data_IF_430478281622
#
_entry.id   IF_430478281622
#
_cell.length_a   1.000
_cell.length_b   1.000
_cell.length_c   1.000
_cell.angle_alpha   90.00
_cell.angle_beta   90.00
_cell.angle_gamma   90.00
#
_symmetry.space_group_name_H-M   'P 1'
#
loop_
_entity.id
_entity.type
_entity.pdbx_description
1 polymer ?
#
# COMPACT_ATOMS: atom_id res chain seq x y z
N UNK A 1 -25.95 25.19 -10.44
CA UNK A 1 -25.33 25.11 -9.13
C UNK A 1 -24.19 26.42 -8.43
N UNK A 2 -24.79 27.90 -7.75
CA UNK A 2 -24.40 28.69 -7.61
C UNK A 2 -23.04 28.32 -6.34
N UNK A 3 -21.98 28.21 -7.04
CA UNK A 3 -20.81 27.89 -5.72
C UNK A 3 -20.60 29.26 -5.00
N UNK A 4 -20.98 28.75 -3.80
CA UNK A 4 -20.71 30.22 -2.50
C UNK A 4 -18.96 30.38 -2.99
N UNK A 5 -18.93 31.89 -3.27
CA UNK A 5 -17.37 32.17 -3.19
C UNK A 5 -16.80 31.90 -1.65
N UNK A 6 -15.48 31.12 -1.79
CA UNK A 6 -14.85 30.49 -0.06
C UNK A 6 -14.35 31.64 0.05
N UNK A 7 -14.33 32.28 0.93
CA UNK A 7 -13.48 33.22 2.20
C UNK A 7 -12.60 34.18 1.44
N UNK A 8 -11.90 32.98 1.52
CA UNK A 8 -10.11 33.24 0.38
C UNK A 8 -10.36 34.32 -0.88
N UNK A 9 -11.22 34.35 -1.35
CA UNK A 9 -11.34 34.89 -2.74
C UNK A 9 -11.41 36.28 -2.33
N UNK A 10 -12.10 36.78 -0.92
CA UNK A 10 -12.31 38.08 -0.38
C UNK A 10 -10.88 38.56 0.03
N UNK A 11 -10.03 37.90 0.79
CA UNK A 11 -8.73 38.33 0.60
C UNK A 11 -7.80 37.99 0.06
N UNK A 12 -8.32 37.72 -1.04
CA UNK A 12 -6.87 38.21 -2.48
C UNK A 12 -6.97 39.21 -2.85
N UNK A 13 -5.73 39.82 -3.03
CA UNK A 13 -5.46 40.89 -2.84
C UNK A 13 -4.80 41.62 -1.37
N UNK A 14 -4.94 41.24 -0.89
CA UNK A 14 -4.58 41.88 0.70
C UNK A 14 -2.94 41.19 0.69
N UNK A 15 -2.61 41.93 1.39
CA UNK A 15 -0.83 41.96 1.88
C UNK A 15 -0.60 40.78 2.78
N UNK A 16 -1.64 40.55 3.68
CA UNK A 16 -1.75 39.18 4.57
C UNK A 16 -2.59 38.22 4.39
N UNK A 17 -3.49 38.35 3.63
CA UNK A 17 -4.28 37.05 3.28
C UNK A 17 -5.49 36.83 4.37
N UNK A 18 -5.34 37.64 5.64
CA UNK A 18 -6.59 37.15 6.51
C UNK A 18 -5.35 36.60 7.84
N UNK A 19 -3.71 37.18 7.71
CA UNK A 19 -3.27 36.09 9.13
C UNK A 19 -2.45 37.51 9.27
N UNK A 20 -2.93 38.17 9.77
CA UNK A 20 -1.92 39.44 10.18
C UNK A 20 -1.12 39.71 9.85
N UNK A 21 -0.21 40.01 10.86
CA UNK A 21 1.32 40.49 9.97
C UNK A 21 2.35 39.54 9.22
N UNK A 22 2.90 40.25 8.06
CA UNK A 22 3.22 39.14 6.60
C UNK A 22 4.46 38.48 7.99
N UNK A 23 5.30 38.92 8.67
CA UNK A 23 6.47 38.49 9.21
C UNK A 23 6.62 37.56 9.93
N UNK A 24 4.80 37.19 10.61
CA UNK A 24 4.96 35.93 11.25
C UNK A 24 4.79 34.62 10.56
N UNK A 25 3.95 34.75 9.26
CA UNK A 25 4.02 33.33 8.58
C UNK A 25 5.27 32.83 7.69
N UNK A 26 5.85 33.37 8.21
CA UNK A 26 7.67 32.70 7.58
C UNK A 26 7.53 31.42 8.11
N UNK A 27 7.42 30.97 9.04
CA UNK A 27 7.75 29.87 9.95
C UNK A 27 6.61 29.11 10.37
N UNK A 28 6.36 27.81 11.14
CA UNK A 28 5.39 27.00 11.46
C UNK A 28 4.78 27.76 12.97
N UNK A 29 5.58 28.49 13.66
CA UNK A 29 4.75 29.20 14.89
C UNK A 29 3.21 29.52 15.38
N UNK A 30 3.22 29.97 14.46
CA UNK A 30 1.56 30.90 14.24
C UNK A 30 0.50 29.13 13.99
N UNK A 31 1.17 28.31 13.71
CA UNK A 31 0.19 27.25 12.94
C UNK A 31 0.72 26.06 13.94
N UNK A 32 1.08 25.97 14.94
CA UNK A 32 1.48 24.66 16.28
C UNK A 32 2.82 24.25 15.69
N UNK A 33 3.13 24.51 15.10
CA UNK A 33 4.41 23.70 14.77
C UNK A 33 4.23 22.81 13.38
N UNK A 34 5.19 22.18 12.92
CA UNK A 34 5.20 20.95 11.75
C UNK A 34 4.95 19.52 12.10
N UNK A 35 4.29 18.38 11.07
CA UNK A 35 4.12 17.06 11.40
C UNK A 35 3.40 17.05 12.73
N UNK A 36 3.82 15.96 13.40
CA UNK A 36 3.36 15.88 14.27
C UNK A 36 3.89 16.33 15.97
N UNK A 37 4.40 17.37 15.55
CA UNK A 37 4.97 18.83 16.94
C UNK A 37 3.70 18.98 17.81
N UNK A 38 3.58 18.95 19.14
CA UNK A 38 2.96 19.53 19.87
C UNK A 38 1.56 18.52 20.44
N UNK A 39 2.31 17.57 19.94
CA UNK A 39 1.13 15.65 20.72
C UNK A 39 0.71 16.06 22.10
N UNK A 40 1.92 16.33 22.99
CA UNK A 40 2.01 15.86 24.26
C UNK A 40 0.59 17.65 25.07
N UNK A 41 0.55 18.76 23.90
CA UNK A 41 0.27 19.62 24.20
C UNK A 41 -0.99 20.36 23.42
N UNK A 42 -1.01 21.06 22.46
CA UNK A 42 -1.62 21.65 22.12
C UNK A 42 -2.72 20.68 20.59
N UNK A 43 -1.97 19.66 20.37
CA UNK A 43 -2.55 18.48 19.79
C UNK A 43 -3.11 17.21 20.64
N UNK A 44 -3.39 17.65 22.03
CA UNK A 44 -3.69 16.57 22.70
C UNK A 44 -4.86 15.73 22.76
N UNK A 45 -5.92 16.27 22.04
CA UNK A 45 -7.23 16.30 22.22
C UNK A 45 -7.01 15.51 21.15
N UNK A 46 -6.54 15.53 19.79
CA UNK A 46 -6.12 15.08 18.79
C UNK A 46 -5.57 13.74 19.12
N UNK A 47 -4.42 13.69 19.91
CA UNK A 47 -3.88 12.51 19.76
C UNK A 47 -4.61 11.53 20.55
N UNK A 48 -5.11 12.06 21.58
CA UNK A 48 -6.38 10.79 22.55
C UNK A 48 -7.29 10.26 21.35
N UNK A 49 -8.04 10.65 20.53
CA UNK A 49 -8.73 10.78 19.54
C UNK A 49 -8.38 9.31 18.36
N UNK A 50 -7.23 9.91 18.03
CA UNK A 50 -7.17 9.57 16.39
C UNK A 50 -5.63 8.56 16.48
N UNK A 51 -4.59 9.11 17.64
CA UNK A 51 -3.34 8.37 17.81
C UNK A 51 -2.63 7.86 19.07
N UNK A 52 -4.13 7.33 20.32
CA UNK A 52 -3.67 7.16 21.81
C UNK A 52 -2.50 6.41 21.93
N UNK A 53 -2.11 5.26 21.07
CA UNK A 53 -0.46 4.55 21.09
C UNK A 53 0.49 5.91 20.89
N UNK A 54 0.44 6.69 20.81
CA UNK A 54 1.13 7.72 20.04
C UNK A 54 2.56 7.76 21.14
N UNK A 55 2.51 7.65 22.51
CA UNK A 55 3.02 7.73 23.28
C UNK A 55 3.51 6.21 24.20
N UNK A 56 4.73 5.84 24.28
CA UNK A 56 4.99 4.97 24.87
C UNK A 56 6.41 3.82 24.34
N UNK A 57 5.62 2.84 24.89
CA UNK A 57 6.85 1.53 24.24
C UNK A 57 5.61 0.33 23.81
N UNK A 58 5.20 -0.40 22.57
CA UNK A 58 3.94 -1.51 22.16
C UNK A 58 4.74 -2.03 21.70
N UNK A 59 4.97 -3.38 22.84
CA UNK A 59 5.34 -4.75 22.48
C UNK A 59 6.83 -5.06 22.11
N UNK A 60 7.04 -6.00 21.22
CA UNK A 60 9.05 -6.53 21.53
C UNK A 60 9.50 -6.57 19.80
N UNK A 61 10.17 -6.19 19.58
CA UNK A 61 11.29 -6.99 18.51
C UNK A 61 11.49 -7.57 18.38
N UNK A 62 10.81 -8.85 17.86
CA UNK A 62 12.19 -10.20 17.65
C UNK A 62 13.64 -10.29 16.93
N UNK A 63 14.63 -10.55 17.61
CA UNK A 63 15.87 -10.55 16.88
C UNK A 63 15.81 -10.93 15.24
N UNK A 64 16.21 -10.08 14.25
CA UNK A 64 16.12 -10.64 12.79
C UNK A 64 16.54 -11.72 12.46
N UNK A 65 17.47 -12.36 13.25
CA UNK A 65 17.88 -13.75 12.58
C UNK A 65 16.70 -14.88 12.97
N UNK A 66 15.66 -14.76 13.79
CA UNK A 66 14.64 -15.37 14.10
C UNK A 66 13.46 -15.21 13.13
N UNK A 67 13.46 -13.89 12.64
CA UNK A 67 12.32 -13.53 11.30
C UNK A 67 12.70 -13.88 10.18
N UNK A 68 11.39 -14.99 9.30
CA UNK A 68 11.62 -15.32 8.33
C UNK A 68 10.89 -14.07 7.56
N UNK A 69 12.04 -13.89 6.55
CA UNK A 69 11.30 -12.47 5.56
C UNK A 69 10.70 -13.50 4.58
N UNK A 70 9.18 -12.98 4.21
CA UNK A 70 8.54 -13.72 2.90
C UNK A 70 8.57 -12.80 1.66
N UNK A 71 8.82 -13.17 0.71
CA UNK A 71 8.94 -12.48 -0.65
C UNK A 71 7.33 -13.14 -1.37
N UNK A 72 6.47 -12.05 -1.42
CA UNK A 72 5.39 -12.22 -2.10
C UNK A 72 5.21 -11.68 -3.30
N UNK A 73 4.80 -12.36 -4.03
CA UNK A 73 4.33 -11.86 -5.27
C UNK A 73 2.79 -11.37 -5.33
N UNK A 74 2.38 -10.55 -6.92
CA UNK A 74 0.77 -9.71 -6.68
C UNK A 74 0.65 -10.68 -8.70
N UNK A 75 -1.12 -11.13 -8.47
CA UNK A 75 -1.42 -11.52 -10.08
C UNK A 75 -1.39 -10.52 -10.53
N UNK A 76 -1.18 -9.82 -10.52
CA UNK A 76 -0.98 -8.40 -12.03
C UNK A 76 0.42 -8.85 -11.87
N UNK A 77 1.92 -8.75 -11.69
CA UNK A 77 3.06 -9.18 -11.39
C UNK A 77 2.87 -10.33 -12.42
N UNK A 78 2.77 -11.15 -12.42
CA UNK A 78 2.34 -12.67 -13.30
C UNK A 78 2.17 -12.82 -14.45
N UNK A 79 1.01 -11.66 -14.65
CA UNK A 79 0.39 -11.88 -16.21
C UNK A 79 1.16 -11.02 -16.79
N UNK A 80 1.66 -9.49 -16.01
CA UNK A 80 2.41 -8.70 -16.90
C UNK A 80 3.82 -9.13 -17.55
N UNK A 81 4.43 -10.13 -16.74
CA UNK A 81 5.62 -10.92 -16.79
C UNK A 81 5.45 -12.32 -17.40
N UNK A 82 3.97 -12.87 -18.40
CA UNK A 82 3.48 -14.44 -18.25
C UNK A 82 4.78 -15.03 -19.44
N UNK A 83 4.25 -13.90 -20.61
CA UNK A 83 5.35 -13.44 -21.80
C UNK A 83 6.62 -14.02 -21.77
N UNK A 84 7.45 -13.08 -20.81
CA UNK A 84 8.58 -12.77 -20.16
C UNK A 84 9.28 -14.51 -19.78
N UNK A 85 8.62 -14.63 -19.04
CA UNK A 85 8.60 -15.91 -18.10
C UNK A 85 8.66 -17.31 -18.80
N UNK A 86 7.53 -17.56 -20.16
CA UNK A 86 7.86 -18.60 -20.72
C UNK A 86 8.92 -18.23 -22.01
N UNK A 87 8.89 -17.42 -22.09
CA UNK A 87 10.23 -16.74 -22.68
C UNK A 87 12.36 -17.31 -22.24
N UNK A 88 11.86 -17.24 -21.09
CA UNK A 88 12.95 -17.68 -19.98
C UNK A 88 12.40 -19.20 -19.43
N UNK A 89 11.72 -19.71 -19.78
CA UNK A 89 11.83 -21.64 -19.39
C UNK A 89 11.13 -21.40 -17.97
N UNK A 90 10.51 -20.56 -17.56
CA UNK A 90 10.23 -20.39 -15.87
C UNK A 90 8.37 -20.61 -16.02
N UNK A 91 8.05 -20.23 -17.13
CA UNK A 91 6.85 -20.39 -17.07
C UNK A 91 6.48 -21.77 -18.45
N UNK A 92 5.11 -22.58 -18.32
CA UNK A 92 5.00 -23.48 -19.23
C UNK A 92 3.63 -23.23 -19.80
N UNK A 93 3.26 -23.27 -21.14
CA UNK A 93 2.10 -23.19 -21.56
C UNK A 93 1.36 -24.19 -21.28
N UNK A 94 0.53 -24.95 -21.32
CA UNK A 94 -0.66 -25.98 -21.33
C UNK A 94 -2.30 -25.23 -21.46
N UNK A 95 -2.10 -25.82 -23.25
CA UNK A 95 -3.52 -25.40 -23.86
C UNK A 95 -3.47 -23.94 -23.70
N UNK A 96 -4.90 -23.08 -23.26
CA UNK A 96 -5.15 -21.73 -22.40
C UNK A 96 -4.45 -21.74 -21.25
N UNK A 97 -3.81 -22.63 -20.50
CA UNK A 97 -3.36 -22.06 -18.86
C UNK A 97 -2.04 -21.57 -18.86
N UNK A 98 -1.61 -20.73 -18.45
CA UNK A 98 -0.13 -21.01 -18.07
C UNK A 98 0.62 -21.60 -16.82
N UNK A 99 1.26 -22.05 -17.13
CA UNK A 99 2.00 -23.28 -15.26
C UNK A 99 2.55 -22.26 -15.18
N UNK A 100 2.94 -21.80 -13.54
CA UNK A 100 4.31 -21.16 -13.43
C UNK A 100 4.42 -21.59 -12.06
N UNK A 101 5.47 -21.93 -11.42
CA UNK A 101 5.83 -22.26 -10.09
C UNK A 101 6.70 -20.90 -9.58
N UNK A 102 5.89 -20.54 -8.34
CA UNK A 102 6.60 -19.20 -8.35
C UNK A 102 7.79 -19.34 -7.16
N UNK A 103 7.46 -20.57 -6.73
CA UNK A 103 8.91 -20.79 -5.80
C UNK A 103 10.29 -20.82 -6.63
N UNK A 104 10.56 -20.71 -7.96
CA UNK A 104 11.43 -21.02 -8.87
C UNK A 104 12.01 -19.21 -9.14
N UNK A 105 10.92 -18.88 -8.73
CA UNK A 105 10.83 -17.40 -9.03
C UNK A 105 11.53 -16.26 -7.50
N UNK A 106 11.58 -17.06 -6.32
CA UNK A 106 11.91 -16.65 -5.50
C UNK A 106 11.03 -16.13 -4.37
N UNK A 107 9.79 -16.79 -4.84
CA UNK A 107 8.76 -15.80 -3.92
C UNK A 107 8.21 -17.21 -3.01
N UNK A 108 7.49 -16.40 -1.73
CA UNK A 108 7.17 -17.97 -1.28
C UNK A 108 5.28 -17.24 -0.61
N UNK A 109 5.33 -16.45 -1.38
CA UNK A 109 3.67 -15.92 -1.39
C UNK A 109 2.61 -15.26 -2.38
N UNK A 110 1.50 -15.74 -2.65
CA UNK A 110 0.93 -14.80 -3.80
C UNK A 110 -0.07 -14.05 -3.39
N UNK A 111 -0.11 -12.28 -3.82
CA UNK A 111 -1.95 -11.81 -3.40
C UNK A 111 -2.38 -11.56 -4.38
N UNK A 112 -3.32 -11.34 -4.19
CA UNK A 112 -4.45 -10.91 -5.20
C UNK A 112 -4.77 -9.41 -5.80
N UNK A 113 -3.34 -8.82 -5.32
CA UNK A 113 -3.63 -7.40 -6.43
C UNK A 113 -3.25 -7.62 -7.76
N UNK A 114 -4.49 -6.36 -8.36
CA UNK A 114 -4.76 -6.57 -10.03
C UNK A 114 -6.03 -7.35 -10.23
N UNK A 115 -5.92 -7.09 -11.85
CA UNK A 115 -6.80 -8.00 -12.61
C UNK A 115 -6.00 -8.56 -13.31
N UNK A 116 -6.42 -9.63 -13.76
CA UNK A 116 -5.86 -10.88 -14.41
C UNK A 116 -7.17 -11.51 -15.67
N UNK A 117 -6.47 -11.50 -17.11
CA UNK A 117 -7.54 -12.00 -17.57
C UNK A 117 -7.55 -13.38 -18.69
N UNK A 118 -5.68 -13.96 -18.26
CA UNK A 118 -5.58 -14.99 -18.37
C UNK A 118 -5.59 -16.34 -17.25
N UNK A 119 -6.13 -17.41 -17.69
CA UNK A 119 -6.08 -18.19 -17.17
C UNK A 119 -4.50 -19.05 -16.38
N UNK A 120 -4.87 -18.97 -15.11
CA UNK A 120 -3.16 -19.57 -14.31
C UNK A 120 -2.87 -20.94 -13.63
N UNK A 121 -2.62 -21.47 -13.94
CA UNK A 121 -2.47 -22.91 -12.90
C UNK A 121 -0.98 -22.85 -12.13
N UNK A 122 -0.57 -22.03 -11.02
CA UNK A 122 0.32 -21.12 -10.04
C UNK A 122 0.51 -22.45 -8.81
N UNK A 123 1.61 -22.74 -8.34
CA UNK A 123 2.03 -23.24 -7.62
C UNK A 123 3.21 -22.51 -6.99
N UNK A 124 2.55 -22.53 -5.50
CA UNK A 124 3.75 -21.75 -4.41
C UNK A 124 3.03 -22.01 -2.96
N UNK A 125 3.96 -21.86 -2.22
CA UNK A 125 3.74 -22.29 -0.59
C UNK A 125 2.76 -21.69 -0.08
N UNK A 126 1.79 -20.58 -0.05
CA UNK A 126 1.03 -19.79 0.11
C UNK A 126 0.43 -18.88 -0.70
N UNK A 127 -0.92 -19.12 -0.25
CA UNK A 127 -1.49 -18.18 -1.20
C UNK A 127 -2.56 -17.10 0.33
N UNK A 128 -3.13 -15.77 -0.45
CA UNK A 128 -4.21 -15.36 0.36
C UNK A 128 -5.87 -15.33 -0.11
N UNK A 129 -6.76 -15.82 0.33
CA UNK A 129 -7.94 -16.37 -0.02
C UNK A 129 -8.16 -15.44 -1.11
N UNK A 130 -8.64 -14.16 -1.28
CA UNK A 130 -8.72 -13.33 -2.20
C UNK A 130 -7.69 -13.61 -3.95
N UNK A 131 -6.54 -14.39 -3.70
CA UNK A 131 -5.99 -14.61 -4.69
C UNK A 131 -6.68 -16.17 -4.97
N UNK A 132 -6.57 -17.01 -4.41
CA UNK A 132 -7.08 -18.48 -4.99
C UNK A 132 -8.80 -18.14 -5.23
N UNK A 133 -9.37 -17.25 -5.07
CA UNK A 133 -10.83 -16.90 -5.40
C UNK A 133 -10.51 -15.88 -7.43
N UNK A 134 -9.87 -15.39 -7.08
CA UNK A 134 -9.36 -14.78 -8.46
C UNK A 134 -8.81 -15.74 -9.34
N UNK A 135 -8.09 -16.78 -9.22
CA UNK A 135 -7.51 -17.97 -10.48
C UNK A 135 -8.98 -18.87 -10.70
N UNK A 136 -9.83 -19.08 -9.30
CA UNK A 136 -10.67 -20.26 -9.99
C UNK A 136 -11.91 -19.28 -10.40
N UNK A 137 -11.86 -18.21 -10.41
CA UNK A 137 -13.15 -17.03 -11.67
C UNK A 137 -12.77 -17.20 -12.42
N UNK A 138 -11.21 -17.46 -13.46
CA UNK A 138 -10.63 -17.64 -14.47
C UNK A 138 -10.95 -18.98 -14.97
N UNK A 139 -11.11 -19.95 -14.31
CA UNK A 139 -10.77 -21.11 -14.51
C UNK A 139 -9.49 -21.87 -14.48
N UNK A 140 -8.59 -21.07 -13.58
CA UNK A 140 -7.50 -21.57 -13.01
C UNK A 140 -7.09 -22.34 -12.09
N UNK A 141 -6.28 -22.95 -11.60
CA UNK A 141 -5.65 -24.09 -10.34
C UNK A 141 -4.77 -23.11 -9.43
N UNK A 142 -5.24 -23.08 -8.12
CA UNK A 142 -4.32 -22.46 -7.24
C UNK A 142 -3.53 -24.00 -6.00
N UNK A 143 -2.47 -24.57 -6.79
CA UNK A 143 -1.47 -25.49 -5.59
C UNK A 143 -0.79 -25.03 -4.59
N UNK A 144 -1.52 -25.33 -3.78
CA UNK A 144 -0.09 -24.86 -1.81
C UNK A 144 0.86 -26.43 -2.61
N UNK A 145 2.10 -26.13 -2.17
CA UNK A 145 3.51 -26.68 -2.08
C UNK A 145 3.83 -27.09 -0.74
#
# INVERSE_FOLDING_TARGET
>A
MIRTKRKINKQRGSRSNGGGCTKKRRGAGNKGGKGKAGMGKQHWTWTVIHDPDHFGKHGFKRPQKMIKKISAVNLKYLEEQSDKLIAQGKASKEGDAIVIDVTELGYDKVLAKGNITKTFKISAPKFSAGAIEKIEELGGEAIEL
#
